data_IF_574683248012
#
_entry.id   IF_574683248012
#
_cell.length_a   1.000
_cell.length_b   1.000
_cell.length_c   1.000
_cell.angle_alpha   90.00
_cell.angle_beta   90.00
_cell.angle_gamma   90.00
#
_symmetry.space_group_name_H-M   'P 1'
#
loop_
_entity.id
_entity.type
_entity.pdbx_description
1 polymer ?
#
# COMPACT_ATOMS: atom_id res chain seq x y z
N UNK A 1 -58.56 -3.23 31.62
CA UNK A 1 -60.35 -3.30 30.69
C UNK A 1 -61.21 -3.79 31.77
N UNK A 2 -62.87 -3.57 31.35
CA UNK A 2 -63.70 -3.80 31.87
C UNK A 2 -64.53 -4.24 31.44
N UNK A 3 -64.92 -5.70 31.11
CA UNK A 3 -66.13 -6.43 30.49
C UNK A 3 -67.51 -6.64 31.35
N UNK A 4 -68.59 -6.28 30.30
CA UNK A 4 -69.90 -6.28 30.66
C UNK A 4 -70.32 -7.37 31.68
N UNK A 5 -70.88 -7.35 32.60
CA UNK A 5 -71.13 -8.51 33.79
C UNK A 5 -72.71 -9.18 33.22
N UNK A 6 -73.12 -10.07 32.60
CA UNK A 6 -74.78 -10.85 32.63
C UNK A 6 -74.83 -11.58 34.31
N UNK A 7 -75.63 -11.80 34.16
CA UNK A 7 -76.19 -12.54 35.70
C UNK A 7 -75.21 -13.70 36.20
N UNK A 8 -74.82 -14.63 35.23
CA UNK A 8 -73.94 -15.15 35.89
C UNK A 8 -72.03 -15.35 35.34
N UNK A 9 -71.59 -14.07 35.15
CA UNK A 9 -70.24 -13.64 34.71
C UNK A 9 -70.29 -12.42 33.82
N UNK A 10 -69.02 -12.33 33.36
CA UNK A 10 -68.68 -11.53 32.25
C UNK A 10 -69.58 -11.85 30.70
N UNK A 11 -69.69 -10.92 30.21
CA UNK A 11 -69.72 -11.38 28.33
C UNK A 11 -69.18 -12.33 27.86
N UNK A 12 -69.53 -13.50 27.17
CA UNK A 12 -68.75 -14.62 26.68
C UNK A 12 -68.20 -13.64 25.50
N UNK A 13 -68.86 -12.76 24.87
CA UNK A 13 -69.13 -11.87 22.94
C UNK A 13 -67.58 -11.97 23.52
N UNK A 14 -68.07 -10.54 24.65
CA UNK A 14 -66.87 -9.54 24.67
C UNK A 14 -65.30 -9.93 25.28
N UNK A 15 -65.43 -11.02 25.59
CA UNK A 15 -64.50 -11.87 26.52
C UNK A 15 -63.64 -12.75 24.71
N UNK A 16 -64.65 -13.33 24.75
CA UNK A 16 -63.65 -14.26 23.21
C UNK A 16 -63.76 -13.19 22.57
N UNK A 17 -63.94 -12.14 21.81
CA UNK A 17 -63.71 -10.73 20.27
C UNK A 17 -62.08 -10.37 21.67
N UNK A 18 -62.33 -10.35 22.88
CA UNK A 18 -60.51 -9.81 23.60
C UNK A 18 -59.49 -11.25 23.12
N UNK A 19 -59.66 -12.32 23.54
CA UNK A 19 -59.21 -13.27 22.83
C UNK A 19 -58.83 -13.43 21.58
N UNK A 20 -59.42 -13.33 20.25
CA UNK A 20 -59.34 -13.12 19.33
C UNK A 20 -58.37 -11.93 18.85
N UNK A 21 -59.02 -10.71 19.57
CA UNK A 21 -57.62 -9.61 18.90
C UNK A 21 -56.15 -10.26 19.51
N UNK A 22 -56.23 -10.55 21.19
CA UNK A 22 -55.45 -10.70 21.75
C UNK A 22 -54.31 -11.85 20.87
N UNK A 23 -55.03 -12.79 20.34
CA UNK A 23 -53.93 -13.89 19.58
C UNK A 23 -54.11 -12.97 17.96
N UNK A 24 -54.45 -12.16 17.73
CA UNK A 24 -54.25 -11.73 16.49
C UNK A 24 -52.67 -11.08 16.53
N UNK A 25 -52.80 -10.03 17.68
CA UNK A 25 -51.86 -8.78 17.72
C UNK A 25 -50.20 -10.24 18.47
N UNK A 26 -50.96 -11.24 19.23
CA UNK A 26 -49.30 -11.95 19.34
C UNK A 26 -48.85 -12.45 18.02
N UNK A 27 -50.32 -12.83 17.21
CA UNK A 27 -49.50 -14.06 15.93
C UNK A 27 -48.91 -12.47 14.83
N UNK A 28 -49.38 -11.61 14.78
CA UNK A 28 -48.72 -10.38 14.55
C UNK A 28 -47.34 -9.74 14.70
N UNK A 29 -46.93 -10.20 16.17
CA UNK A 29 -45.85 -9.89 16.84
C UNK A 29 -44.48 -11.11 16.75
N UNK A 30 -45.16 -11.99 16.21
CA UNK A 30 -44.40 -13.16 16.14
C UNK A 30 -44.22 -13.15 15.13
N UNK A 31 -45.08 -12.84 13.27
CA UNK A 31 -44.24 -12.90 12.52
C UNK A 31 -43.31 -11.95 12.39
N UNK A 32 -43.63 -10.53 12.75
CA UNK A 32 -42.65 -9.65 13.02
C UNK A 32 -41.44 -10.04 13.35
N UNK A 33 -41.73 -10.44 14.58
CA UNK A 33 -39.77 -11.20 15.23
C UNK A 33 -39.50 -12.07 14.55
N UNK A 34 -39.99 -12.81 13.75
CA UNK A 34 -39.46 -13.99 12.97
C UNK A 34 -38.95 -13.26 11.42
N UNK A 35 -39.42 -12.50 10.63
CA UNK A 35 -39.17 -11.55 9.96
C UNK A 35 -37.97 -11.17 10.26
N UNK A 36 -37.85 -10.13 11.14
CA UNK A 36 -36.82 -9.28 11.82
C UNK A 36 -35.74 -10.70 12.10
N UNK A 37 -35.87 -11.74 12.45
CA UNK A 37 -34.07 -12.69 13.19
C UNK A 37 -34.10 -13.54 11.91
N UNK A 38 -34.88 -13.24 10.31
CA UNK A 38 -34.70 -13.62 9.41
C UNK A 38 -33.56 -12.65 8.55
N UNK A 39 -34.28 -11.07 8.68
CA UNK A 39 -33.02 -10.17 8.15
C UNK A 39 -31.86 -10.06 8.63
N UNK A 40 -31.96 -9.92 10.24
CA UNK A 40 -30.22 -9.97 11.34
C UNK A 40 -29.77 -11.57 10.86
N UNK A 41 -30.11 -12.62 10.91
CA UNK A 41 -29.55 -13.69 9.86
C UNK A 41 -29.17 -13.72 8.59
N UNK A 42 -30.01 -13.06 7.92
CA UNK A 42 -29.08 -12.66 6.25
C UNK A 42 -28.00 -11.71 6.17
N UNK A 43 -28.22 -10.49 7.11
CA UNK A 43 -27.11 -9.42 7.18
C UNK A 43 -25.82 -10.20 7.88
N UNK A 44 -26.15 -10.95 9.36
CA UNK A 44 -25.02 -11.47 9.49
C UNK A 44 -24.02 -12.45 8.49
N UNK A 45 -24.73 -13.18 7.91
CA UNK A 45 -24.36 -13.98 6.92
C UNK A 45 -23.35 -13.44 5.86
N UNK A 46 -23.79 -11.86 5.50
CA UNK A 46 -23.42 -11.21 4.69
C UNK A 46 -22.13 -10.47 5.09
N UNK A 47 -22.11 -9.63 6.03
CA UNK A 47 -21.30 -9.45 6.88
C UNK A 47 -19.98 -10.54 7.40
N UNK A 48 -20.51 -11.84 8.04
CA UNK A 48 -19.27 -12.98 7.81
C UNK A 48 -18.34 -13.22 6.72
N UNK A 49 -19.09 -13.34 5.11
CA UNK A 49 -18.62 -13.23 4.16
C UNK A 49 -17.84 -12.35 3.97
N UNK A 50 -18.11 -10.91 4.20
CA UNK A 50 -17.19 -10.12 3.19
C UNK A 50 -16.14 -9.25 4.53
N UNK A 51 -16.07 -10.38 5.84
CA UNK A 51 -15.08 -9.99 6.63
C UNK A 51 -14.12 -10.97 6.45
N UNK A 52 -14.42 -12.21 5.77
CA UNK A 52 -13.43 -12.92 5.25
C UNK A 52 -12.82 -13.15 3.76
N UNK A 53 -13.46 -11.97 3.15
CA UNK A 53 -12.68 -11.40 2.06
C UNK A 53 -12.24 -10.73 2.27
N UNK A 54 -12.15 -9.60 2.88
CA UNK A 54 -11.54 -8.78 3.51
C UNK A 54 -9.77 -9.26 4.29
N UNK A 55 -10.33 -10.61 4.72
CA UNK A 55 -8.94 -11.13 5.06
C UNK A 55 -8.30 -11.57 4.61
N UNK A 56 -9.04 -12.02 3.73
CA UNK A 56 -8.18 -12.86 2.22
C UNK A 56 -7.66 -11.63 1.87
N UNK A 57 -8.62 -10.69 1.08
CA UNK A 57 -7.24 -9.80 0.38
C UNK A 57 -6.23 -8.75 1.52
N UNK A 58 -6.45 -8.92 2.42
CA UNK A 58 -5.33 -8.72 3.29
C UNK A 58 -3.86 -9.51 3.52
N UNK A 59 -4.50 -11.05 3.82
CA UNK A 59 -3.41 -11.95 3.10
C UNK A 59 -3.01 -11.85 2.12
N UNK A 60 -3.18 -11.36 1.16
CA UNK A 60 -2.30 -11.42 -0.55
C UNK A 60 -1.86 -10.00 -0.24
N UNK A 61 -2.24 -8.82 0.15
CA UNK A 61 -1.70 -7.53 0.35
C UNK A 61 -0.03 -7.69 1.20
N UNK A 62 -0.28 -8.53 2.41
CA UNK A 62 0.44 -8.91 3.33
C UNK A 62 2.31 -9.69 2.43
N UNK A 63 1.28 -10.97 1.71
CA UNK A 63 2.31 -11.37 1.21
C UNK A 63 2.88 -10.90 -0.11
N UNK A 64 2.26 -9.40 -0.84
CA UNK A 64 2.91 -9.13 -1.98
C UNK A 64 3.80 -7.67 -1.25
N UNK A 65 3.42 -7.33 -0.01
CA UNK A 65 4.59 -6.23 0.50
C UNK A 65 6.25 -6.98 0.68
N UNK A 66 5.56 -8.60 1.67
CA UNK A 66 6.98 -9.17 1.63
C UNK A 66 7.63 -9.57 0.74
N UNK A 67 7.32 -10.13 -0.59
CA UNK A 67 7.84 -10.25 -1.90
C UNK A 67 8.37 -9.15 -2.29
N UNK A 68 7.70 -7.48 -2.47
CA UNK A 68 8.11 -6.28 -2.73
C UNK A 68 9.53 -6.24 -1.59
N UNK A 69 9.48 -6.35 -0.71
CA UNK A 69 10.53 -5.90 0.28
C UNK A 69 12.02 -7.15 -0.02
N UNK A 70 11.66 -8.41 -0.31
CA UNK A 70 12.39 -9.16 -0.64
C UNK A 70 13.22 -9.01 -1.82
N UNK A 71 12.63 -8.58 -2.80
CA UNK A 71 13.39 -7.78 -4.41
C UNK A 71 13.75 -6.69 -4.29
N UNK A 72 13.75 -5.61 -3.08
CA UNK A 72 13.98 -4.56 -2.85
C UNK A 72 15.66 -4.95 -2.68
N UNK A 73 15.49 -5.74 -1.39
CA UNK A 73 16.83 -6.19 -1.02
C UNK A 73 17.48 -6.97 -1.82
N UNK A 74 17.34 -7.49 -2.94
CA UNK A 74 17.81 -8.59 -3.92
C UNK A 74 18.25 -6.92 -4.91
N UNK A 75 17.70 -6.18 -5.28
CA UNK A 75 17.96 -5.33 -6.12
C UNK A 75 18.82 -4.51 -5.38
N UNK A 76 19.22 -4.12 -4.38
CA UNK A 76 19.86 -3.48 -3.41
C UNK A 76 21.12 -4.47 -3.53
N UNK A 77 21.28 -5.54 -3.17
CA UNK A 77 22.82 -6.73 -3.13
C UNK A 77 22.96 -6.57 -4.37
N UNK A 78 22.18 -6.79 -5.70
CA UNK A 78 22.82 -6.30 -7.38
C UNK A 78 23.07 -5.09 -7.83
N UNK A 79 22.78 -4.28 -7.11
CA UNK A 79 23.37 -3.26 -7.28
C UNK A 79 24.73 -2.33 -7.03
N UNK A 80 24.83 -2.89 -5.52
CA UNK A 80 26.43 -3.03 -4.64
C UNK A 80 27.03 -3.71 -5.51
N UNK A 81 26.74 -4.82 -5.77
CA UNK A 81 28.01 -5.96 -6.89
C UNK A 81 28.10 -5.11 -7.89
N UNK A 82 27.26 -4.61 -8.95
CA UNK A 82 27.62 -4.17 -9.97
C UNK A 82 28.27 -2.96 -9.71
N UNK A 83 27.91 -1.70 -8.97
CA UNK A 83 28.70 -0.73 -8.43
C UNK A 83 29.95 -0.92 -8.43
N UNK A 84 30.43 -1.97 -7.65
CA UNK A 84 31.79 -2.49 -6.90
C UNK A 84 32.73 -3.12 -8.44
N UNK A 85 32.01 -3.76 -8.68
CA UNK A 85 32.27 -4.00 -10.45
C UNK A 85 33.16 -2.80 -10.95
N UNK A 86 32.02 -2.06 -11.48
CA UNK A 86 32.20 -0.86 -12.35
C UNK A 86 33.58 -0.09 -12.02
N UNK A 87 33.48 0.40 -10.75
CA UNK A 87 34.62 1.00 -9.62
C UNK A 87 35.58 -0.02 -9.93
N UNK A 88 35.89 -1.26 -9.90
CA UNK A 88 37.38 -2.20 -9.93
C UNK A 88 37.47 -1.88 -11.56
N UNK A 89 37.01 -2.11 -12.34
CA UNK A 89 36.95 -1.87 -13.89
C UNK A 89 37.44 -0.29 -13.93
N UNK A 90 36.44 0.39 -13.70
CA UNK A 90 37.49 2.11 -13.67
C UNK A 90 38.65 2.37 -12.98
N UNK A 91 38.93 1.76 -12.12
CA UNK A 91 40.49 1.53 -11.29
C UNK A 91 41.49 1.26 -12.44
N UNK A 92 41.01 -0.08 -13.18
CA UNK A 92 41.52 -0.51 -13.84
C UNK A 92 42.29 0.24 -14.95
N UNK A 93 41.27 1.16 -15.72
CA UNK A 93 41.41 1.94 -16.85
C UNK A 93 42.17 3.21 -16.22
N UNK A 94 42.35 3.56 -15.09
CA UNK A 94 42.67 5.01 -14.73
C UNK A 94 44.16 4.61 -14.50
N UNK A 95 44.83 3.63 -13.81
CA UNK A 95 46.12 3.01 -13.70
C UNK A 95 46.69 3.00 -15.19
N UNK A 96 45.94 2.38 -16.22
CA UNK A 96 46.08 2.36 -17.48
C UNK A 96 46.87 3.33 -18.35
N UNK A 97 45.48 3.94 -18.11
CA UNK A 97 45.76 5.88 -18.47
C UNK A 97 47.29 6.30 -18.18
N UNK A 98 47.12 6.48 -16.61
CA UNK A 98 48.17 7.51 -16.00
C UNK A 98 49.28 6.88 -16.26
N UNK A 99 49.75 6.01 -16.21
CA UNK A 99 50.74 4.77 -17.10
C UNK A 99 51.09 5.12 -19.28
N UNK A 100 49.70 5.59 -19.67
CA UNK A 100 49.95 5.48 -21.22
C UNK A 100 49.99 7.18 -21.06
N UNK A 101 49.61 8.08 -20.35
CA UNK A 101 49.80 9.63 -20.40
C UNK A 101 51.37 9.91 -19.74
N UNK A 102 51.99 9.02 -18.95
CA UNK A 102 53.33 9.30 -18.38
C UNK A 102 54.41 9.05 -19.91
N UNK A 103 53.94 8.29 -20.33
CA UNK A 103 54.54 7.31 -21.56
C UNK A 103 54.79 8.53 -22.55
N UNK A 104 53.68 9.23 -22.87
CA UNK A 104 53.20 10.00 -23.57
C UNK A 104 53.87 11.21 -23.68
N UNK A 105 54.15 12.01 -22.00
CA UNK A 105 54.97 12.90 -21.60
C UNK A 105 56.48 13.09 -21.86
N UNK A 106 56.53 11.55 -21.54
CA UNK A 106 58.18 11.46 -22.17
C UNK A 106 58.79 11.68 -23.34
N UNK A 107 57.77 11.13 -24.81
CA UNK A 107 57.64 11.21 -25.83
C UNK A 107 57.64 13.00 -26.76
N UNK A 108 57.02 13.89 -25.78
CA UNK A 108 55.99 14.85 -26.44
C UNK A 108 56.55 15.69 -25.19
N UNK A 109 57.72 16.52 -24.68
CA UNK A 109 57.92 17.22 -23.72
C UNK A 109 56.86 18.69 -23.70
N UNK A 110 56.02 18.73 -22.51
CA UNK A 110 55.18 19.68 -22.16
C UNK A 110 54.49 21.23 -23.10
N UNK A 111 53.59 21.15 -23.82
CA UNK A 111 52.51 21.75 -24.72
C UNK A 111 51.18 22.25 -23.09
N UNK A 112 51.13 23.24 -22.86
CA UNK A 112 50.18 23.96 -21.96
C UNK A 112 48.99 23.18 -22.21
N UNK A 113 48.63 22.22 -23.42
CA UNK A 113 47.39 21.34 -22.79
C UNK A 113 47.56 20.38 -22.48
N UNK A 114 48.80 19.71 -22.06
CA UNK A 114 48.97 18.44 -21.93
C UNK A 114 49.12 18.48 -20.62
N UNK A 115 49.60 20.16 -19.73
CA UNK A 115 49.94 20.33 -18.13
C UNK A 115 47.72 20.50 -17.53
N UNK A 116 46.62 20.49 -17.94
CA UNK A 116 45.54 20.31 -18.24
C UNK A 116 45.10 19.01 -17.98
N UNK A 117 45.60 18.35 -18.48
CA UNK A 117 45.42 16.40 -18.28
C UNK A 117 45.54 16.16 -17.10
N UNK A 118 46.93 16.39 -16.87
CA UNK A 118 47.33 16.15 -15.26
C UNK A 118 46.64 16.16 -14.61
N UNK A 119 45.95 18.01 -14.38
CA UNK A 119 45.26 17.83 -13.32
C UNK A 119 43.43 17.23 -13.21
N UNK A 120 43.39 16.86 -14.58
CA UNK A 120 42.04 15.57 -14.78
C UNK A 120 42.38 14.26 -13.93
N UNK A 121 43.72 13.88 -14.41
CA UNK A 121 44.22 13.01 -13.57
C UNK A 121 43.93 12.83 -12.27
N UNK A 122 44.31 13.86 -11.57
CA UNK A 122 44.45 13.70 -9.95
C UNK A 122 42.88 14.15 -9.49
N UNK A 123 41.86 14.84 -10.18
CA UNK A 123 40.50 14.92 -10.23
C UNK A 123 39.82 13.75 -10.08
N UNK A 124 39.99 12.83 -11.08
CA UNK A 124 39.62 11.17 -11.43
C UNK A 124 40.17 10.65 -10.07
N UNK A 125 41.61 10.79 -9.90
CA UNK A 125 41.81 10.09 -8.61
C UNK A 125 41.26 10.55 -7.50
N UNK A 126 40.96 11.58 -7.15
CA UNK A 126 40.29 12.33 -5.64
C UNK A 126 39.02 11.42 -6.03
N UNK A 127 37.96 11.65 -6.82
CA UNK A 127 36.52 11.13 -7.02
C UNK A 127 36.36 9.44 -6.86
N UNK A 128 37.40 8.55 -7.24
CA UNK A 128 37.43 7.79 -6.86
C UNK A 128 37.80 7.39 -5.32
N UNK A 129 38.82 8.17 -4.90
CA UNK A 129 38.81 7.76 -3.32
C UNK A 129 37.75 8.28 -2.49
N UNK A 130 37.51 9.72 -2.77
CA UNK A 130 36.24 9.75 -2.34
C UNK A 130 34.67 8.50 -2.39
N UNK A 131 35.22 7.81 -3.40
CA UNK A 131 33.99 6.83 -3.69
C UNK A 131 34.14 5.52 -2.41
N UNK A 132 35.44 5.35 -2.27
CA UNK A 132 35.77 4.56 -0.83
C UNK A 132 35.41 5.02 0.03
N UNK A 133 35.23 5.83 0.35
CA UNK A 133 34.78 6.62 1.88
C UNK A 133 33.32 6.81 2.23
N UNK A 134 32.70 6.64 1.29
CA UNK A 134 31.07 6.53 1.44
C UNK A 134 30.55 4.84 2.18
N UNK A 135 30.45 5.40 3.56
CA UNK A 135 30.10 3.97 4.56
C UNK A 135 28.85 3.48 3.79
N UNK A 136 28.88 2.06 3.45
CA UNK A 136 27.60 1.59 3.03
C UNK A 136 26.31 1.41 3.89
N UNK A 137 26.29 2.20 4.88
CA UNK A 137 25.26 2.72 5.68
C UNK A 137 24.98 3.84 5.78
N UNK A 138 25.22 4.90 4.74
CA UNK A 138 24.69 6.26 4.47
C UNK A 138 23.52 5.93 3.49
N UNK A 139 23.70 4.92 2.60
CA UNK A 139 22.96 4.65 1.35
C UNK A 139 21.73 3.66 1.93
N UNK A 140 21.47 3.39 3.14
CA UNK A 140 20.41 3.63 3.86
C UNK A 140 19.37 4.67 3.74
N UNK A 141 18.83 4.98 2.86
CA UNK A 141 17.63 5.23 2.24
C UNK A 141 16.62 5.03 3.35
N UNK A 142 16.40 5.90 4.75
CA UNK A 142 15.59 5.62 5.71
C UNK A 142 14.73 4.44 5.87
N UNK A 143 15.00 3.59 6.83
CA UNK A 143 14.39 2.21 7.15
C UNK A 143 12.90 2.44 6.68
N UNK A 144 12.53 1.84 5.15
CA UNK A 144 11.82 2.30 4.88
C UNK A 144 10.26 0.83 6.32
N UNK A 145 9.49 2.00 6.71
CA UNK A 145 8.79 1.64 7.96
C UNK A 145 7.34 1.79 7.69
N UNK A 146 6.76 0.57 7.69
CA UNK A 146 5.28 0.64 6.89
C UNK A 146 4.49 0.56 7.75
N UNK A 147 4.90 0.52 9.01
CA UNK A 147 4.06 0.66 10.65
C UNK A 147 4.03 2.09 11.00
N UNK A 148 5.09 2.40 11.11
CA UNK A 148 5.52 4.17 11.12
C UNK A 148 4.79 4.79 10.42
N UNK A 149 4.98 4.85 9.09
CA UNK A 149 4.03 5.92 7.78
C UNK A 149 2.80 5.50 7.49
N UNK A 150 2.13 4.37 8.41
CA UNK A 150 0.54 3.90 8.60
C UNK A 150 0.07 4.54 9.61
N UNK A 151 0.61 4.53 11.03
CA UNK A 151 0.38 5.20 11.88
C UNK A 151 0.75 6.69 11.86
N UNK A 152 1.87 7.59 11.09
CA UNK A 152 1.50 8.73 10.72
C UNK A 152 0.74 9.23 9.97
N UNK A 153 -0.15 8.36 8.88
CA UNK A 153 -1.41 8.33 8.30
C UNK A 153 -2.33 8.33 8.74
N UNK A 154 -2.75 7.47 9.85
CA UNK A 154 -3.79 7.27 10.60
C UNK A 154 -4.06 8.63 11.63
N UNK A 155 -2.77 9.17 12.08
CA UNK A 155 -2.76 10.18 13.04
C UNK A 155 -2.95 11.93 12.23
N UNK A 156 -2.48 11.71 11.17
CA UNK A 156 -3.14 12.67 10.23
C UNK A 156 -4.34 12.87 9.78
N UNK A 157 -5.03 11.98 9.89
CA UNK A 157 -6.69 11.72 9.19
C UNK A 157 -7.36 12.56 10.66
N UNK A 158 -6.70 12.02 11.57
CA UNK A 158 -7.78 12.07 12.68
C UNK A 158 -7.39 14.01 13.13
N UNK A 159 -6.71 14.35 12.54
CA UNK A 159 -5.87 16.09 12.52
C UNK A 159 -6.96 16.68 11.58
N UNK A 160 -7.61 16.59 10.31
CA UNK A 160 -7.85 16.71 9.26
C UNK A 160 -9.32 16.58 9.05
N UNK A 161 -10.04 17.73 9.18
CA UNK A 161 -11.62 17.70 9.03
C UNK A 161 -11.68 17.70 7.49
N UNK A 162 -11.03 17.99 6.60
CA UNK A 162 -11.32 18.51 4.73
C UNK A 162 -10.77 17.50 4.42
N UNK A 163 -12.08 16.85 4.00
CA UNK A 163 -11.97 15.59 2.89
C UNK A 163 -11.38 14.07 3.61
N UNK A 164 -12.21 13.26 4.30
CA UNK A 164 -11.90 11.53 4.43
C UNK A 164 -11.38 10.90 3.06
N UNK A 165 -11.00 10.26 2.66
CA UNK A 165 -10.50 9.66 1.27
C UNK A 165 -11.49 8.55 1.93
N UNK A 166 -12.51 8.35 0.43
CA UNK A 166 -13.67 7.70 -0.12
C UNK A 166 -13.16 6.37 -0.40
N UNK A 167 -13.02 5.77 0.76
CA UNK A 167 -12.67 3.98 0.07
C UNK A 167 -13.77 3.39 -0.78
N UNK A 168 -14.85 3.64 -0.70
CA UNK A 168 -16.27 3.17 -1.50
C UNK A 168 -16.22 3.19 -2.78
N UNK A 169 -15.67 4.77 -3.03
CA UNK A 169 -15.35 5.41 -4.31
C UNK A 169 -13.81 5.25 -4.57
N UNK A 170 -12.97 4.94 -4.16
CA UNK A 170 -11.90 3.91 -4.09
C UNK A 170 -11.61 2.33 -4.76
N UNK A 171 -12.76 1.65 -3.91
CA UNK A 171 -13.14 0.42 -4.64
C UNK A 171 -13.98 0.30 -5.64
N UNK A 172 -14.82 1.45 -6.00
CA UNK A 172 -15.89 1.73 -7.14
C UNK A 172 -15.20 2.54 -8.13
N UNK A 173 -14.38 3.20 -8.23
CA UNK A 173 -13.99 3.68 -9.20
C UNK A 173 -14.88 4.29 -10.59
N UNK A 174 -15.46 5.48 -10.56
CA UNK A 174 -16.27 5.51 -11.79
C UNK A 174 -15.31 5.81 -13.17
N UNK A 175 -14.20 6.29 -12.81
CA UNK A 175 -12.91 6.67 -13.65
C UNK A 175 -12.31 5.00 -13.74
N UNK A 176 -12.22 4.61 -15.70
CA UNK A 176 -11.57 3.75 -16.22
C UNK A 176 -9.73 3.70 -15.55
N UNK A 177 -9.68 2.96 -14.49
CA UNK A 177 -8.46 2.68 -14.30
C UNK A 177 -7.11 2.46 -15.47
N UNK A 178 -7.55 2.18 -15.69
CA UNK A 178 -6.62 1.64 -17.26
C UNK A 178 -6.39 3.10 -18.02
N UNK A 179 -7.09 3.65 -17.79
CA UNK A 179 -6.66 5.45 -18.55
C UNK A 179 -6.25 5.91 -17.70
N UNK A 180 -6.69 5.98 -16.29
CA UNK A 180 -5.70 6.95 -15.31
C UNK A 180 -4.06 6.53 -15.02
N UNK A 181 -3.92 4.78 -15.11
CA UNK A 181 -2.92 3.98 -15.16
C UNK A 181 -1.81 4.25 -16.44
N UNK A 182 -2.35 4.71 -17.90
CA UNK A 182 -2.23 5.06 -18.89
C UNK A 182 -1.87 6.47 -19.13
N UNK A 183 -2.22 7.75 -18.08
CA UNK A 183 -2.24 9.00 -17.94
C UNK A 183 -0.91 9.40 -17.44
N UNK A 184 -0.90 8.83 -16.19
CA UNK A 184 0.38 8.55 -15.36
C UNK A 184 1.85 7.44 -15.63
N UNK A 185 1.45 7.25 -17.45
CA UNK A 185 2.51 6.23 -17.43
C UNK A 185 3.36 5.27 -17.34
N UNK A 186 2.32 4.68 -16.20
CA UNK A 186 2.67 3.49 -15.52
C UNK A 186 2.03 1.80 -16.51
N UNK A 187 1.72 2.15 -17.49
CA UNK A 187 1.18 1.58 -18.48
C UNK A 187 1.46 1.71 -20.29
N UNK A 188 2.88 1.19 -20.94
CA UNK A 188 3.23 1.62 -22.07
C UNK A 188 2.56 0.65 -22.94
N UNK A 189 1.42 1.18 -23.38
CA UNK A 189 1.41 0.51 -24.95
C UNK A 189 -0.41 0.81 -25.19
N UNK A 190 -0.33 1.70 -25.75
CA UNK A 190 -1.72 1.50 -26.79
C UNK A 190 -1.47 0.26 -27.99
N UNK A 191 -2.11 -0.74 -28.24
CA UNK A 191 -2.28 -0.81 -29.51
C UNK A 191 -3.25 -1.80 -29.44
N UNK A 192 -4.69 -1.55 -30.01
CA UNK A 192 -6.06 -2.50 -30.56
C UNK A 192 -6.71 -3.56 -29.84
#
# INVERSE_FOLDING_TARGET
MKFGRVRNGYDPEEVEQYFKRVRETYDETLLSQRDRIFELKDALTKAESALGEYEKKKEQIGKAIESALSKADEIEKLTRRKVAKELAALRKFHRRWVTYYARLLEKYPMDDELAHAGDINEEIDRLIGESDEVPADELRYGSFDPVGMIEEHLASESASDGESFDYDAAAHPDEDLGQILHDLGLMFGKDD
#
